data_IF_781390344339
#
_entry.id   IF_781390344339
#
_cell.length_a   1.000
_cell.length_b   1.000
_cell.length_c   1.000
_cell.angle_alpha   90.00
_cell.angle_beta   90.00
_cell.angle_gamma   90.00
#
_symmetry.space_group_name_H-M   'P 1'
#
loop_
_entity.id
_entity.type
_entity.pdbx_description
1 polymer ?
#
# COMPACT_ATOMS: atom_id res chain seq x y z
N UNK A 1 19.31 -3.86 16.72
CA UNK A 1 17.91 -4.16 15.62
C UNK A 1 18.06 -2.39 15.06
N UNK A 2 18.61 -3.00 13.45
CA UNK A 2 18.15 -1.70 12.10
C UNK A 2 17.05 -0.66 12.30
N UNK A 3 17.19 0.43 12.62
CA UNK A 3 16.36 1.71 12.23
C UNK A 3 15.06 0.70 11.52
N UNK A 4 13.57 1.28 11.91
CA UNK A 4 12.43 0.70 11.15
C UNK A 4 12.74 1.66 9.87
N UNK A 5 12.13 0.67 8.70
CA UNK A 5 11.42 1.40 7.36
C UNK A 5 10.26 2.29 7.93
N UNK A 6 10.78 3.54 7.35
CA UNK A 6 9.38 3.90 7.72
C UNK A 6 8.33 4.22 6.21
N UNK A 7 7.25 3.23 6.44
CA UNK A 7 6.00 3.19 6.02
C UNK A 7 5.17 4.43 6.00
N UNK A 8 4.07 4.55 4.86
CA UNK A 8 3.00 5.62 4.26
C UNK A 8 1.70 5.42 6.06
N UNK A 9 1.72 4.81 6.73
CA UNK A 9 1.46 4.73 7.90
C UNK A 9 1.87 5.09 9.08
N UNK A 10 3.36 4.69 9.09
CA UNK A 10 4.01 5.37 10.50
C UNK A 10 4.24 6.60 9.85
N UNK A 11 4.50 7.25 8.89
CA UNK A 11 4.83 8.60 8.34
C UNK A 11 3.44 9.69 9.15
N UNK A 12 2.19 8.92 8.58
CA UNK A 12 1.05 9.79 9.08
C UNK A 12 1.41 9.45 10.93
N UNK A 13 1.14 8.00 11.41
CA UNK A 13 1.50 8.17 12.81
C UNK A 13 2.19 9.61 13.22
N UNK A 14 3.60 9.92 12.78
CA UNK A 14 4.49 10.43 13.06
C UNK A 14 3.83 11.86 13.05
N UNK A 15 3.16 12.43 11.43
CA UNK A 15 2.96 13.72 12.08
C UNK A 15 1.60 13.60 13.19
N UNK A 16 0.91 13.15 13.24
CA UNK A 16 0.02 13.14 14.75
C UNK A 16 0.73 13.10 15.54
N UNK A 17 1.70 11.92 16.38
CA UNK A 17 2.30 12.26 17.53
C UNK A 17 3.25 11.43 16.97
N UNK A 18 4.68 12.33 17.23
CA UNK A 18 5.91 11.43 17.43
C UNK A 18 5.89 10.05 18.52
N UNK A 19 5.14 10.79 19.69
CA UNK A 19 4.99 9.54 20.63
C UNK A 19 4.79 8.22 20.31
N UNK A 20 3.87 8.53 19.22
CA UNK A 20 2.77 7.15 18.68
C UNK A 20 3.38 6.79 17.75
N UNK A 21 3.85 6.93 16.97
CA UNK A 21 4.95 6.24 16.00
C UNK A 21 6.24 5.54 16.38
N UNK A 22 6.72 6.08 17.63
CA UNK A 22 7.83 5.48 18.45
C UNK A 22 6.82 3.97 19.44
N UNK A 23 5.59 4.24 20.14
CA UNK A 23 5.19 3.10 20.44
C UNK A 23 4.61 2.18 18.92
N UNK A 24 4.25 2.31 18.20
CA UNK A 24 3.74 1.78 17.17
C UNK A 24 4.86 0.80 16.47
N UNK A 25 6.28 1.15 16.57
CA UNK A 25 7.77 0.21 16.64
C UNK A 25 7.99 -0.58 17.38
N UNK A 26 7.80 0.24 18.63
CA UNK A 26 8.93 -0.61 20.09
C UNK A 26 7.88 -1.11 21.19
N UNK A 27 6.44 -0.75 20.94
CA UNK A 27 6.00 -1.21 21.83
C UNK A 27 4.52 -1.13 21.39
N UNK A 28 4.17 -1.93 20.50
CA UNK A 28 2.57 -2.22 19.65
C UNK A 28 1.54 -2.55 20.30
N UNK A 29 2.10 -3.41 21.54
CA UNK A 29 0.98 -3.88 22.64
C UNK A 29 0.38 -3.05 23.57
N UNK A 30 1.34 -1.62 23.83
CA UNK A 30 0.37 -1.11 24.59
C UNK A 30 -0.75 0.37 23.67
N UNK A 31 -0.63 -0.09 22.22
CA UNK A 31 -1.82 0.70 21.39
C UNK A 31 -3.13 0.12 21.69
N UNK A 32 -4.05 0.54 22.09
CA UNK A 32 -5.43 0.71 22.08
C UNK A 32 -5.81 -0.05 20.71
N UNK A 33 -6.37 -1.31 20.37
CA UNK A 33 -6.83 -2.31 19.43
C UNK A 33 -7.51 -1.25 19.06
N UNK A 34 -8.28 -1.67 17.45
CA UNK A 34 -9.18 -1.14 16.70
C UNK A 34 -10.26 -1.93 16.95
N UNK A 35 -11.62 -0.85 17.75
CA UNK A 35 -13.16 -1.71 18.15
C UNK A 35 -13.22 -2.21 16.50
N UNK A 36 -14.87 -2.70 16.49
CA UNK A 36 -15.34 -3.17 15.84
C UNK A 36 -15.91 -2.23 14.97
N UNK A 37 -16.27 -1.06 14.73
CA UNK A 37 -16.57 -0.21 14.10
C UNK A 37 -15.31 -0.04 13.06
N UNK A 38 -14.34 0.17 13.90
CA UNK A 38 -12.38 0.64 13.29
C UNK A 38 -12.42 -0.79 12.60
N UNK A 39 -12.40 -1.73 12.81
CA UNK A 39 -12.39 -3.05 12.31
C UNK A 39 -13.32 -2.94 10.80
N UNK A 40 -14.38 -3.12 10.93
CA UNK A 40 -15.58 -3.06 9.74
C UNK A 40 -15.34 -1.99 8.40
N UNK A 41 -14.87 -0.48 9.16
CA UNK A 41 -14.00 0.22 8.11
C UNK A 41 -13.31 0.26 7.16
N UNK A 42 -11.57 -0.75 8.25
CA UNK A 42 -10.59 -1.62 7.61
C UNK A 42 -10.81 -2.41 6.44
N UNK A 43 -11.86 -3.46 7.01
CA UNK A 43 -12.33 -4.60 6.15
C UNK A 43 -13.35 -3.91 4.83
N UNK A 44 -13.96 -3.01 4.98
CA UNK A 44 -14.71 -2.13 3.72
C UNK A 44 -13.41 -1.20 2.61
N UNK A 45 -12.60 -0.72 3.51
CA UNK A 45 -11.41 -0.30 2.65
C UNK A 45 -10.58 -1.31 1.72
N UNK A 46 -10.53 -2.78 2.43
CA UNK A 46 -9.75 -3.84 1.56
C UNK A 46 -10.66 -4.33 0.43
N UNK A 47 -12.15 -4.71 0.64
CA UNK A 47 -12.85 -4.81 -0.28
C UNK A 47 -13.17 -3.92 -0.97
N UNK A 48 -13.26 -2.84 -0.79
CA UNK A 48 -13.20 -1.78 -2.14
C UNK A 48 -11.96 -1.44 -3.12
N UNK A 49 -10.32 -1.53 -2.11
CA UNK A 49 -9.64 -2.12 -3.53
C UNK A 49 -9.40 -3.09 -4.18
N UNK A 50 -10.14 -3.95 -3.17
CA UNK A 50 -10.27 -5.39 -4.12
C UNK A 50 -10.76 -5.20 -5.51
N UNK A 51 -11.81 -4.50 -5.26
CA UNK A 51 -12.91 -4.65 -6.30
C UNK A 51 -12.76 -3.46 -7.40
N UNK A 52 -11.23 -2.10 -6.71
CA UNK A 52 -11.02 -1.23 -7.80
C UNK A 52 -10.22 -2.39 -8.83
N UNK A 53 -9.65 -3.36 -8.78
CA UNK A 53 -9.22 -4.56 -9.64
C UNK A 53 -9.91 -4.55 -10.72
N UNK A 54 -11.28 -4.81 -10.62
CA UNK A 54 -11.55 -5.19 -12.01
C UNK A 54 -11.82 -3.51 -12.87
N UNK A 55 -11.57 -2.43 -12.51
CA UNK A 55 -11.17 -1.73 -13.81
C UNK A 55 -10.22 -1.62 -14.45
N UNK A 56 -9.26 -2.52 -14.19
CA UNK A 56 -7.90 -2.85 -14.73
C UNK A 56 -7.27 -4.72 -15.42
N UNK A 57 -8.57 -5.12 -16.44
CA UNK A 57 -8.42 -6.17 -17.10
C UNK A 57 -7.02 -6.40 -17.06
N UNK A 58 -6.66 -7.64 -16.54
CA UNK A 58 -5.34 -8.38 -17.05
C UNK A 58 -4.23 -7.69 -16.19
N UNK A 59 -4.66 -7.04 -15.16
CA UNK A 59 -3.78 -6.53 -14.21
C UNK A 59 -3.36 -7.62 -13.09
N UNK A 60 -1.92 -7.87 -12.37
CA UNK A 60 -1.73 -8.76 -11.39
C UNK A 60 -1.32 -7.89 -10.25
N UNK A 61 -2.01 -8.38 -9.49
CA UNK A 61 -1.96 -8.35 -7.98
C UNK A 61 -0.02 -9.25 -7.55
N UNK A 62 0.76 -8.22 -6.84
CA UNK A 62 1.72 -8.48 -5.78
C UNK A 62 1.26 -9.02 -4.61
N UNK A 63 0.75 -10.74 -4.40
CA UNK A 63 0.54 -10.99 -3.71
C UNK A 63 1.48 -11.74 -2.52
N UNK A 64 2.22 -10.98 -1.73
CA UNK A 64 3.12 -11.39 -1.12
C UNK A 64 2.74 -10.22 0.68
N UNK A 65 3.48 -11.06 1.06
CA UNK A 65 2.82 -10.20 3.29
C UNK A 65 3.89 -9.56 2.78
N UNK A 66 3.17 -7.99 3.81
CA UNK A 66 3.30 -6.68 4.13
C UNK A 66 4.74 -6.94 4.53
N UNK A 67 5.30 -8.00 5.66
CA UNK A 67 6.58 -7.93 6.16
C UNK A 67 7.40 -8.69 5.29
N UNK A 68 7.50 -9.54 3.93
CA UNK A 68 8.16 -9.45 2.86
C UNK A 68 8.17 -8.61 1.81
N UNK A 69 8.43 -7.45 2.55
CA UNK A 69 8.80 -6.03 1.42
C UNK A 69 10.11 -6.33 -0.12
N UNK A 70 11.09 -7.12 0.09
CA UNK A 70 11.85 -7.80 -0.47
C UNK A 70 11.52 -8.63 -1.54
N UNK A 71 10.46 -9.45 -1.56
CA UNK A 71 10.24 -10.62 -2.20
C UNK A 71 9.27 -9.68 -3.56
N UNK A 72 8.25 -8.58 -2.54
CA UNK A 72 7.36 -7.69 -3.32
C UNK A 72 7.86 -6.76 -4.43
N UNK A 73 9.38 -5.96 -3.77
CA UNK A 73 10.07 -5.43 -4.62
C UNK A 73 10.75 -6.01 -5.87
N UNK A 74 11.03 -7.68 -6.49
CA UNK A 74 11.26 -8.70 -7.08
C UNK A 74 10.17 -8.84 -7.85
N UNK A 75 8.98 -9.19 -7.40
CA UNK A 75 8.02 -9.47 -7.90
C UNK A 75 7.15 -7.98 -8.86
N UNK A 76 7.13 -7.00 -8.16
CA UNK A 76 7.26 -5.43 -8.76
C UNK A 76 7.95 -5.34 -10.02
N UNK A 77 9.41 -5.46 -9.71
CA UNK A 77 10.23 -5.36 -11.34
C UNK A 77 10.22 -6.37 -12.14
N UNK A 78 9.94 -7.43 -11.69
CA UNK A 78 9.82 -8.61 -12.70
C UNK A 78 8.16 -8.20 -13.87
N UNK A 79 7.33 -7.65 -13.19
CA UNK A 79 5.84 -7.48 -13.87
C UNK A 79 5.94 -6.14 -14.14
N UNK A 80 6.67 -5.16 -14.09
CA UNK A 80 7.19 -3.65 -14.83
C UNK A 80 8.17 -3.97 -15.83
N UNK A 81 8.77 -5.22 -16.32
CA UNK A 81 9.34 -5.43 -17.43
C UNK A 81 8.77 -6.40 -18.19
N UNK A 82 7.51 -6.94 -17.81
CA UNK A 82 6.59 -7.47 -18.84
C UNK A 82 5.95 -6.31 -19.57
N UNK A 83 6.08 -6.34 -20.62
CA UNK A 83 5.03 -5.29 -21.07
C UNK A 83 3.29 -6.15 -21.21
N UNK A 84 2.91 -7.18 -21.07
CA UNK A 84 1.89 -7.73 -21.38
C UNK A 84 1.27 -7.13 -20.63
N UNK A 85 1.63 -7.02 -18.88
CA UNK A 85 1.16 -6.30 -17.67
C UNK A 85 0.68 -4.90 -17.96
N UNK A 86 -0.50 -4.91 -18.27
CA UNK A 86 -1.41 -3.55 -17.94
C UNK A 86 -1.42 -2.73 -16.85
N UNK A 87 -1.34 -3.25 -15.73
CA UNK A 87 -1.52 -2.90 -14.60
C UNK A 87 -0.75 -3.83 -13.11
N UNK A 88 -0.50 -3.39 -12.25
CA UNK A 88 0.37 -4.02 -11.19
C UNK A 88 -0.39 -3.56 -9.47
N UNK A 89 -0.83 -4.45 -8.82
CA UNK A 89 -2.05 -4.05 -8.11
C UNK A 89 -0.87 -4.36 -6.66
N UNK A 90 -1.11 -3.38 -5.51
CA UNK A 90 0.14 -3.41 -4.79
C UNK A 90 1.18 -3.36 -5.10
N UNK A 91 1.85 -2.60 -6.33
CA UNK A 91 3.25 -2.78 -6.68
C UNK A 91 3.76 -2.20 -5.22
N UNK A 92 5.17 -2.56 -5.12
CA UNK A 92 6.22 -2.02 -4.10
C UNK A 92 7.00 -1.57 -4.39
N UNK A 93 7.44 -0.24 -3.74
CA UNK A 93 8.71 0.48 -4.21
C UNK A 93 9.67 0.66 -3.08
N UNK A 94 11.17 0.88 -2.75
CA UNK A 94 11.95 1.18 -2.11
C UNK A 94 12.88 2.44 -2.34
N UNK A 95 12.63 3.57 -1.59
CA UNK A 95 13.75 4.37 -1.50
C UNK A 95 14.21 5.12 -0.58
N UNK A 96 15.42 5.65 -0.22
CA UNK A 96 16.23 5.96 0.60
C UNK A 96 15.67 5.34 1.99
N UNK A 97 15.73 4.10 2.48
CA UNK A 97 14.74 3.20 3.68
C UNK A 97 12.99 3.50 3.47
N UNK A 98 12.39 4.50 2.57
CA UNK A 98 11.38 4.73 2.57
C UNK A 98 10.43 3.54 1.89
N UNK A 99 9.53 3.08 2.14
CA UNK A 99 8.61 1.19 2.14
C UNK A 99 7.39 2.10 1.49
N UNK A 100 7.00 1.91 0.48
CA UNK A 100 5.74 2.33 0.02
C UNK A 100 5.14 0.63 -1.12
N UNK A 101 3.86 0.93 -1.09
CA UNK A 101 2.75 -0.01 -2.24
C UNK A 101 1.33 1.05 -2.30
N UNK A 102 1.95 0.66 -3.68
CA UNK A 102 0.41 1.57 -4.08
C UNK A 102 -0.64 0.84 -4.58
N UNK A 103 -1.43 1.29 -4.70
CA UNK A 103 -2.92 0.48 -5.18
C UNK A 103 -2.69 -0.28 -6.25
N UNK A 104 -2.58 0.82 -7.57
CA UNK A 104 -2.48 0.71 -8.95
C UNK A 104 -1.05 1.16 -9.15
N UNK A 105 -0.50 0.43 -9.73
CA UNK A 105 0.55 0.88 -11.10
C UNK A 105 -0.07 0.50 -12.59
N UNK A 106 -0.49 1.70 -12.91
CA UNK A 106 -1.31 1.03 -14.68
C UNK A 106 -0.10 1.78 -15.48
N UNK A 107 0.26 0.60 -16.43
CA UNK A 107 1.22 1.08 -17.81
C UNK A 107 0.06 1.88 -18.68
N UNK A 108 0.73 3.47 -19.54
CA UNK A 108 0.26 4.39 -20.36
C UNK A 108 0.15 4.16 -21.68
N UNK A 109 -0.40 5.28 -22.23
CA UNK A 109 0.44 5.04 -23.98
C UNK A 109 1.94 5.38 -23.74
N UNK A 110 2.64 5.38 -24.36
CA UNK A 110 3.69 5.99 -24.61
C UNK A 110 4.69 5.63 -23.71
N UNK A 111 4.38 4.35 -22.99
CA UNK A 111 5.61 3.78 -22.20
C UNK A 111 5.54 4.52 -20.75
N UNK A 112 4.59 5.10 -20.36
CA UNK A 112 4.99 5.89 -19.18
C UNK A 112 3.72 5.07 -17.69
N UNK A 113 4.07 5.46 -16.41
CA UNK A 113 3.56 4.34 -15.69
C UNK A 113 2.73 5.27 -15.22
N UNK A 114 1.52 5.12 -14.49
CA UNK A 114 0.34 6.35 -13.80
C UNK A 114 -0.26 5.56 -12.19
N UNK A 115 0.09 6.14 -11.42
CA UNK A 115 -0.05 5.46 -9.95
C UNK A 115 -1.52 6.48 -9.72
N UNK A 116 -2.23 4.82 -9.45
CA UNK A 116 -3.19 5.30 -8.84
C UNK A 116 -4.24 5.02 -7.42
N UNK A 117 -4.03 5.75 -6.58
CA UNK A 117 -4.74 5.55 -4.82
C UNK A 117 -6.81 4.88 -5.02
N UNK A 118 -6.60 4.22 -4.39
CA UNK A 118 -7.89 3.68 -3.79
C UNK A 118 -8.47 4.04 -3.19
N UNK A 119 -9.59 5.08 -2.89
CA UNK A 119 -10.18 5.76 -1.38
C UNK A 119 -11.64 5.39 -1.51
N UNK A 120 -11.92 4.37 0.00
CA UNK A 120 -13.66 4.47 -0.36
C UNK A 120 -14.12 5.77 0.35
N UNK A 121 -14.66 6.34 -0.60
CA UNK A 121 -15.39 7.84 0.72
C UNK A 121 -16.99 7.30 -0.05
N UNK A 122 -17.58 8.13 0.62
CA UNK A 122 -19.02 8.05 0.65
C UNK A 122 -19.75 9.77 -0.46
N UNK A 123 -19.08 10.46 -0.61
CA UNK A 123 -18.82 11.01 -1.34
C UNK A 123 -17.55 11.88 -2.31
N UNK A 124 -17.84 12.58 -3.30
CA UNK A 124 -16.26 12.67 -4.44
C UNK A 124 -15.98 13.67 -3.60
N UNK A 125 -14.92 14.19 -3.05
CA UNK A 125 -14.29 15.59 -2.24
C UNK A 125 -14.11 16.49 -3.86
N UNK A 126 -14.86 17.19 -3.93
CA UNK A 126 -14.83 18.30 -5.04
C UNK A 126 -13.58 19.81 -4.21
#
# INVERSE_FOLDING_TARGET
MPPPHLSKSLFLSALQCPRRVWLDVHDPDRGTPPGDAEQHIFRMGTEVGRRAHALFPGGVLVDVPASDHETALIRTRDLMADETVPAIFEAAFERDDVRIRVDVLERRAGGCWGLREVKSASAVKR
#
